data_IF_501119457737
#
_entry.id   IF_501119457737
#
_cell.length_a   1.000
_cell.length_b   1.000
_cell.length_c   1.000
_cell.angle_alpha   90.00
_cell.angle_beta   90.00
_cell.angle_gamma   90.00
#
_symmetry.space_group_name_H-M   'P 1'
#
loop_
_entity.id
_entity.type
_entity.pdbx_description
1 polymer ?
#
# COMPACT_ATOMS: atom_id res chain seq x y z
N UNK A 1 4.37 -15.52 -18.55
CA UNK A 1 5.72 -15.76 -18.92
C UNK A 1 6.44 -14.66 -18.50
N UNK A 2 6.37 -14.87 -17.54
CA UNK A 2 8.45 -14.10 -16.98
C UNK A 2 9.22 -14.69 -15.42
N UNK A 3 9.81 -15.63 -16.26
CA UNK A 3 10.90 -16.46 -15.49
C UNK A 3 12.37 -15.75 -15.63
N UNK A 4 12.44 -15.28 -14.80
CA UNK A 4 14.39 -14.68 -14.67
C UNK A 4 14.68 -15.10 -13.36
N UNK A 5 15.95 -16.56 -13.81
CA UNK A 5 16.68 -16.64 -13.18
C UNK A 5 17.74 -16.91 -13.59
N UNK A 6 18.93 -16.27 -12.94
CA UNK A 6 20.17 -16.29 -13.11
C UNK A 6 21.20 -14.76 -13.59
N UNK A 7 21.71 -14.69 -12.39
CA UNK A 7 22.97 -13.38 -12.62
C UNK A 7 23.66 -13.81 -11.78
N UNK A 8 24.69 -14.73 -11.82
CA UNK A 8 25.55 -15.20 -10.98
C UNK A 8 26.46 -13.81 -11.04
N UNK A 9 26.92 -13.05 -10.00
CA UNK A 9 28.00 -11.93 -9.88
C UNK A 9 28.55 -11.65 -8.62
N UNK A 10 29.25 -12.15 -9.04
CA UNK A 10 30.55 -12.02 -8.36
C UNK A 10 30.44 -11.41 -6.80
N UNK A 11 31.40 -11.53 -5.87
CA UNK A 11 31.87 -11.17 -4.56
C UNK A 11 32.40 -9.97 -4.39
N UNK A 12 31.41 -8.76 -4.03
CA UNK A 12 31.66 -7.88 -3.52
C UNK A 12 31.15 -7.46 -2.34
N UNK A 13 31.58 -7.00 -1.02
CA UNK A 13 30.72 -7.29 0.42
C UNK A 13 29.97 -5.96 0.21
N UNK A 14 29.13 -5.72 -0.43
CA UNK A 14 27.67 -4.95 0.05
C UNK A 14 26.78 -5.36 0.38
N UNK A 15 26.60 -5.20 1.22
CA UNK A 15 25.06 -5.68 2.39
C UNK A 15 23.77 -4.98 1.69
N UNK A 16 23.29 -5.79 0.31
CA UNK A 16 22.09 -5.47 -0.58
C UNK A 16 20.95 -5.49 0.77
N UNK A 17 20.39 -4.99 0.94
CA UNK A 17 19.09 -4.51 1.46
C UNK A 17 17.87 -5.28 0.56
N UNK A 18 17.72 -6.71 0.23
CA UNK A 18 16.97 -7.19 -0.12
C UNK A 18 15.23 -6.98 -0.12
N UNK A 19 14.46 -6.09 -0.23
CA UNK A 19 13.54 -5.85 -0.43
C UNK A 19 12.61 -6.98 0.01
N UNK A 20 12.62 -7.70 0.51
CA UNK A 20 11.55 -8.77 1.10
C UNK A 20 10.18 -8.38 0.52
N UNK A 21 9.79 -9.02 -0.55
CA UNK A 21 8.39 -8.83 -0.87
C UNK A 21 7.21 -8.43 0.39
N UNK A 22 7.39 -7.75 0.57
CA UNK A 22 6.06 -6.97 2.09
C UNK A 22 5.07 -7.91 2.46
N UNK A 23 5.38 -8.20 3.63
CA UNK A 23 4.08 -8.94 4.69
C UNK A 23 3.00 -7.45 4.80
N UNK A 24 2.00 -7.96 4.26
CA UNK A 24 0.54 -7.01 4.85
C UNK A 24 -0.12 -6.92 6.29
N UNK A 25 0.23 -8.10 6.73
CA UNK A 25 0.17 -8.17 8.40
C UNK A 25 1.05 -6.64 8.93
N UNK A 26 2.77 -6.64 8.28
CA UNK A 26 3.51 -5.62 8.85
C UNK A 26 3.50 -4.65 8.21
N UNK A 27 2.52 -4.67 6.89
CA UNK A 27 2.94 -3.32 6.48
C UNK A 27 1.70 -2.22 6.66
N UNK A 28 0.81 -3.12 7.10
CA UNK A 28 -0.62 -2.42 6.87
C UNK A 28 -1.34 -2.60 7.78
N UNK A 29 -2.64 -1.34 8.15
CA UNK A 29 -3.59 -1.28 8.90
C UNK A 29 -4.79 -1.34 8.00
N UNK A 30 -5.52 -2.28 8.50
CA UNK A 30 -7.14 -2.09 7.73
C UNK A 30 -8.02 -0.97 8.39
N UNK A 31 -8.24 0.12 7.62
CA UNK A 31 -9.00 1.37 7.92
C UNK A 31 -10.31 1.67 7.80
N UNK A 32 -10.92 0.63 6.88
CA UNK A 32 -12.12 1.18 6.57
C UNK A 32 -12.88 -0.67 6.24
N UNK A 33 -14.07 -1.27 6.56
CA UNK A 33 -14.57 -2.16 6.27
C UNK A 33 -15.45 -2.63 6.95
N UNK A 34 -16.99 -3.37 6.35
CA UNK A 34 -17.62 -4.26 7.52
C UNK A 34 -16.61 -5.64 7.43
N UNK A 35 -17.23 -6.27 7.89
CA UNK A 35 -16.20 -8.06 8.67
C UNK A 35 -15.59 -8.57 7.20
N UNK A 36 -16.54 -8.50 5.81
CA UNK A 36 -16.49 -8.95 5.01
C UNK A 36 -15.78 -8.41 3.44
N UNK A 37 -15.27 -6.98 4.19
CA UNK A 37 -14.91 -6.30 2.49
C UNK A 37 -13.21 -6.39 2.38
N UNK A 38 -12.38 -7.25 3.55
CA UNK A 38 -11.43 -6.85 3.75
C UNK A 38 -10.55 -8.30 3.91
N UNK A 39 -9.53 -9.05 2.90
CA UNK A 39 -8.85 -10.70 3.42
C UNK A 39 -7.28 -10.04 3.56
N UNK A 40 -6.54 -10.54 4.18
CA UNK A 40 -4.80 -11.04 4.26
C UNK A 40 -4.82 -12.33 3.83
N UNK A 41 -4.38 -13.11 2.54
CA UNK A 41 -4.13 -13.92 2.26
C UNK A 41 -2.53 -14.61 1.81
N UNK A 42 -2.64 -15.34 1.50
CA UNK A 42 -1.74 -16.48 1.63
C UNK A 42 -0.19 -15.92 2.73
N UNK A 43 -0.55 -15.84 3.68
CA UNK A 43 0.32 -15.69 5.15
C UNK A 43 0.88 -14.10 4.68
N UNK A 44 0.09 -13.44 4.10
CA UNK A 44 0.59 -12.07 4.47
C UNK A 44 0.69 -11.41 3.18
N UNK A 45 1.04 -12.18 1.70
CA UNK A 45 1.60 -11.92 0.49
C UNK A 45 0.91 -11.03 -0.15
N UNK A 46 -0.70 -11.43 -0.48
CA UNK A 46 -1.93 -10.45 -1.07
C UNK A 46 -2.73 -9.85 0.22
N UNK A 47 -3.36 -8.75 -0.44
CA UNK A 47 -4.58 -7.98 0.49
C UNK A 47 -5.60 -7.59 -0.35
N UNK A 48 -6.87 -8.47 -0.45
CA UNK A 48 -8.35 -8.03 -1.29
C UNK A 48 -8.64 -7.30 -0.36
N UNK A 49 -9.26 -6.10 -1.04
CA UNK A 49 -10.12 -4.77 -0.65
C UNK A 49 -11.23 -5.48 -1.48
N UNK A 50 -12.42 -4.85 -0.54
CA UNK A 50 -13.63 -5.27 -1.64
C UNK A 50 -14.72 -3.80 -1.88
N UNK A 51 -15.44 -3.94 -2.38
CA UNK A 51 -16.75 -2.51 -2.44
C UNK A 51 -17.85 -3.51 -2.89
N UNK A 52 -18.75 -3.63 -1.80
CA UNK A 52 -20.36 -3.94 -1.99
C UNK A 52 -21.22 -2.81 -1.96
N UNK A 53 -22.34 -2.64 -2.02
CA UNK A 53 -23.76 -2.00 -2.03
C UNK A 53 -24.09 -1.38 -0.55
N UNK A 54 -23.23 -2.07 0.34
CA UNK A 54 -23.24 -1.79 1.71
C UNK A 54 -22.19 -0.76 2.16
N UNK A 55 -21.04 -1.21 1.51
CA UNK A 55 -19.63 -0.41 2.16
C UNK A 55 -18.78 -0.69 1.05
N UNK A 56 -17.61 0.22 0.89
CA UNK A 56 -16.31 0.08 0.29
C UNK A 56 -15.14 -0.55 1.45
N UNK A 57 -13.70 -0.62 1.47
CA UNK A 57 -12.74 -1.31 2.21
C UNK A 57 -11.45 -0.55 1.53
N UNK A 58 -10.93 -0.47 2.99
CA UNK A 58 -9.51 -0.02 2.67
C UNK A 58 -8.47 0.09 3.49
N UNK A 59 -7.22 0.09 3.31
CA UNK A 59 -6.15 -0.13 4.09
C UNK A 59 -5.31 1.53 4.26
N UNK A 60 -4.47 1.99 5.56
CA UNK A 60 -3.08 2.19 5.78
C UNK A 60 -1.93 1.79 5.95
N UNK A 61 -0.85 2.30 5.60
CA UNK A 61 0.42 2.45 6.05
C UNK A 61 0.42 2.30 7.55
N UNK A 62 1.03 1.17 8.61
CA UNK A 62 0.97 1.50 10.07
C UNK A 62 2.11 2.35 10.37
N UNK A 63 3.24 2.11 9.10
CA UNK A 63 4.13 3.85 9.40
C UNK A 63 4.26 4.37 8.66
N UNK A 64 4.58 5.86 9.31
CA UNK A 64 4.91 7.37 8.23
C UNK A 64 6.29 6.98 7.80
N UNK A 65 6.20 7.56 6.58
CA UNK A 65 8.23 7.73 5.95
C UNK A 65 8.19 9.03 5.20
N UNK A 66 9.07 9.38 5.82
CA UNK A 66 9.42 11.07 5.72
C UNK A 66 10.02 10.89 3.68
N UNK A 67 10.85 9.79 3.36
CA UNK A 67 11.59 9.44 2.13
C UNK A 67 11.47 7.84 1.97
N UNK A 68 11.14 7.58 0.32
CA UNK A 68 11.26 6.18 0.10
C UNK A 68 10.47 5.87 -1.55
N UNK A 69 10.77 4.61 -1.79
CA UNK A 69 10.47 4.27 -3.06
C UNK A 69 8.91 3.47 -2.61
N UNK A 70 7.78 3.60 -3.09
CA UNK A 70 6.26 2.32 -3.01
C UNK A 70 6.37 1.92 -4.24
N UNK A 71 6.47 1.19 -4.25
CA UNK A 71 5.94 -0.32 -5.15
C UNK A 71 4.97 -1.28 -4.81
N UNK A 72 3.38 -1.03 -5.58
CA UNK A 72 2.81 -2.29 -5.56
C UNK A 72 1.95 -2.87 -6.18
N UNK A 73 1.89 -3.85 -6.67
CA UNK A 73 1.30 -4.73 -7.73
C UNK A 73 -0.66 -4.72 -7.06
N UNK A 74 -0.80 -4.18 -8.18
CA UNK A 74 -2.50 -4.11 -8.29
C UNK A 74 -3.26 -5.08 -9.18
N UNK A 75 -4.42 -5.54 -8.66
CA UNK A 75 -5.25 -5.84 -9.90
C UNK A 75 -6.51 -5.89 -9.16
N UNK A 76 -7.20 -5.69 -10.23
CA UNK A 76 -8.46 -4.84 -10.54
C UNK A 76 -9.67 -6.22 -10.19
N UNK A 77 -10.94 -6.23 -9.29
CA UNK A 77 -11.62 -6.74 -10.10
C UNK A 77 -12.19 -7.03 -11.70
N UNK A 78 -12.82 -8.55 -12.20
CA UNK A 78 -13.20 -8.41 -13.85
C UNK A 78 -14.38 -8.44 -13.57
N UNK A 79 -15.18 -7.78 -14.25
CA UNK A 79 -16.37 -7.62 -14.89
C UNK A 79 -16.62 -5.90 -14.76
N UNK A 80 -17.65 -5.57 -15.03
CA UNK A 80 -18.54 -4.00 -14.87
C UNK A 80 -18.11 -3.24 -13.94
N UNK A 81 -17.34 -2.43 -13.78
CA UNK A 81 -16.48 -1.49 -12.78
C UNK A 81 -17.18 0.21 -12.92
N UNK A 82 -18.33 0.02 -13.69
CA UNK A 82 -18.85 1.08 -13.78
C UNK A 82 -19.16 2.00 -12.31
N UNK A 83 -18.65 3.51 -12.35
CA UNK A 83 -18.66 4.17 -11.21
C UNK A 83 -17.94 3.51 -9.95
N UNK A 84 -16.74 2.58 -10.23
CA UNK A 84 -16.21 1.96 -9.23
C UNK A 84 -14.74 2.93 -9.09
N UNK A 85 -13.93 3.21 -8.18
CA UNK A 85 -12.46 3.94 -7.98
C UNK A 85 -11.90 2.90 -7.03
N UNK A 86 -10.91 2.62 -7.36
CA UNK A 86 -9.63 2.16 -6.96
C UNK A 86 -8.27 3.55 -6.45
N UNK A 87 -7.76 3.50 -4.90
CA UNK A 87 -7.04 4.11 -5.45
C UNK A 87 -5.96 3.90 -4.04
N UNK A 88 -4.73 4.43 -5.09
CA UNK A 88 -3.14 4.43 -4.12
C UNK A 88 -2.64 5.57 -3.74
N UNK A 89 -2.75 5.95 -3.11
CA UNK A 89 -2.16 7.16 -2.78
C UNK A 89 -1.39 7.67 -1.50
N UNK A 90 -0.48 8.48 -1.36
CA UNK A 90 0.22 9.14 -0.38
C UNK A 90 -0.46 10.23 -0.30
N UNK A 91 -0.74 10.66 1.31
CA UNK A 91 -1.24 11.96 2.00
C UNK A 91 -0.41 12.62 3.40
N UNK A 92 0.00 13.67 3.41
CA UNK A 92 0.64 14.56 4.02
C UNK A 92 0.65 14.96 5.13
N UNK A 93 0.33 14.74 6.39
CA UNK A 93 -0.21 15.29 7.29
C UNK A 93 0.64 16.82 7.34
N UNK A 94 -0.02 17.93 7.14
CA UNK A 94 0.72 18.90 6.71
C UNK A 94 -0.13 20.06 8.24
N UNK A 95 0.66 20.13 9.47
CA UNK A 95 0.30 21.21 10.24
C UNK A 95 0.94 22.66 9.82
N UNK A 96 -0.29 23.40 9.30
CA UNK A 96 -0.54 24.56 8.91
C UNK A 96 -0.08 25.85 10.19
N UNK A 97 0.69 26.20 10.84
CA UNK A 97 0.88 27.09 11.99
C UNK A 97 0.23 28.58 11.00
N UNK A 98 -1.28 28.58 11.76
CA UNK A 98 -1.56 30.12 11.12
C UNK A 98 -0.93 31.08 12.24
N UNK A 99 0.24 31.88 11.27
CA UNK A 99 0.68 32.68 11.97
C UNK A 99 -0.47 34.14 12.01
N UNK A 100 -0.94 34.75 13.15
CA UNK A 100 -1.69 35.51 13.42
C UNK A 100 -1.34 37.08 13.39
N UNK A 101 -0.10 36.95 13.02
CA UNK A 101 1.03 38.15 13.56
C UNK A 101 1.45 38.95 12.06
N UNK A 102 0.01 38.94 11.06
CA UNK A 102 0.55 39.90 9.86
C UNK A 102 -0.62 41.26 9.49
N UNK A 103 -1.63 40.63 10.98
CA UNK A 103 -2.45 42.32 10.87
C UNK A 103 -2.70 42.84 12.47
N UNK A 104 -1.63 43.91 12.51
CA UNK A 104 -1.15 44.60 13.38
C UNK A 104 -0.23 45.53 13.35
#
# INVERSE_FOLDING_TARGET
MFKQHFCFFFSCAGYFLEVSAGDFHRAVDLTWSDHRAHQILDGGKQLTVTLDKTSGSGFRSKREYLSGGIDMELKLGAGDSAGTVTAYYVYVNLHIYLSLWAYV
#
